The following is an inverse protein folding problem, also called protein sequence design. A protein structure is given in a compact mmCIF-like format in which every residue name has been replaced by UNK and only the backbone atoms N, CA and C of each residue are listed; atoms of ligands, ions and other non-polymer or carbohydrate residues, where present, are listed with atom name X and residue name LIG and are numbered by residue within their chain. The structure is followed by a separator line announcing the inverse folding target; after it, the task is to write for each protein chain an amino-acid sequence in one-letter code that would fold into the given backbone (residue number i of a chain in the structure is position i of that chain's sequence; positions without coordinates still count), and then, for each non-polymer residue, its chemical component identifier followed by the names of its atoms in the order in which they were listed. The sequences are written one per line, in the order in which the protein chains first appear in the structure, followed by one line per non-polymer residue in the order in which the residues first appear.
data_IF_658185500435
#
_entry.id   IF_658185500435
#
_cell.length_a   1.000
_cell.length_b   1.000
_cell.length_c   1.000
_cell.angle_alpha   90.00
_cell.angle_beta   90.00
_cell.angle_gamma   90.00
#
_symmetry.space_group_name_H-M   'P 1'
#
loop_
_entity.id
_entity.type
_entity.pdbx_description
1 polymer ?
#
# COMPACT_ATOMS: atom_id res chain seq x y z
N UNK A 1 24.76 -12.08 -10.93
CA UNK A 1 23.43 -11.96 -11.42
C UNK A 1 22.70 -11.64 -10.17
N UNK A 2 21.97 -13.13 -9.23
CA UNK A 2 21.39 -12.80 -8.66
C UNK A 2 22.01 -12.06 -7.08
N UNK A 3 22.95 -12.11 -7.52
CA UNK A 3 24.02 -11.25 -5.99
C UNK A 3 24.43 -9.81 -6.46
N UNK A 4 24.44 -9.46 -7.54
CA UNK A 4 24.30 -7.88 -8.32
C UNK A 4 22.89 -7.51 -8.17
N UNK A 5 21.83 -8.22 -8.39
CA UNK A 5 20.28 -7.80 -8.10
C UNK A 5 20.34 -7.60 -6.44
N UNK A 6 20.73 -8.07 -5.71
CA UNK A 6 20.44 -8.25 -4.26
C UNK A 6 21.47 -7.16 -3.83
N UNK A 7 22.45 -6.64 -4.27
CA UNK A 7 23.32 -5.13 -4.06
C UNK A 7 22.86 -4.14 -4.95
N UNK A 8 21.98 -4.60 -5.69
CA UNK A 8 21.57 -3.26 -6.41
C UNK A 8 19.78 -2.41 -6.05
N UNK A 9 19.51 -3.54 -5.07
CA UNK A 9 18.48 -3.13 -4.78
C UNK A 9 18.35 -2.00 -3.45
N UNK A 10 17.08 -0.98 -3.69
CA UNK A 10 17.20 -0.20 -2.39
C UNK A 10 15.80 0.44 -2.21
N UNK A 11 15.71 1.11 -1.59
CA UNK A 11 13.95 1.41 -1.28
C UNK A 11 13.66 2.61 -1.80
N UNK A 12 12.71 2.67 -3.11
CA UNK A 12 12.26 3.57 -3.66
C UNK A 12 11.38 4.37 -3.11
N UNK A 13 11.48 5.85 -3.03
CA UNK A 13 10.49 6.65 -2.30
C UNK A 13 9.61 7.57 -3.41
N UNK A 14 10.06 7.37 -4.83
CA UNK A 14 9.93 8.39 -5.64
C UNK A 14 8.95 7.89 -6.81
N UNK A 15 7.92 8.14 -7.07
CA UNK A 15 7.44 7.39 -8.21
C UNK A 15 6.95 8.22 -9.22
N UNK A 16 7.30 7.92 -11.03
CA UNK A 16 6.66 8.31 -12.18
C UNK A 16 5.04 8.77 -11.82
N UNK A 17 4.21 9.45 -12.53
CA UNK A 17 3.15 9.60 -12.46
C UNK A 17 2.27 8.47 -13.34
N UNK A 18 3.29 8.10 -14.20
CA UNK A 18 3.11 6.82 -15.16
C UNK A 18 2.34 5.75 -14.58
N UNK A 19 1.05 5.12 -15.31
CA UNK A 19 0.16 4.30 -14.72
C UNK A 19 0.94 3.14 -15.45
N UNK A 20 1.03 1.61 -14.41
CA UNK A 20 1.42 0.54 -15.09
C UNK A 20 0.43 -0.29 -15.60
N UNK A 21 0.55 -1.19 -17.08
CA UNK A 21 -0.32 -1.88 -17.80
C UNK A 21 -1.22 -2.87 -16.60
N UNK A 22 -2.22 -2.97 -16.97
CA UNK A 22 -3.36 -4.47 -16.53
C UNK A 22 -2.73 -5.56 -16.55
N UNK A 23 -2.23 -5.80 -17.10
CA UNK A 23 -1.21 -6.86 -17.95
C UNK A 23 -0.19 -6.79 -17.03
N UNK A 24 0.91 -6.15 -16.92
CA UNK A 24 1.68 -5.92 -15.81
C UNK A 24 1.33 -6.27 -14.59
N UNK A 25 0.34 -5.53 -14.00
CA UNK A 25 -0.10 -5.77 -12.89
C UNK A 25 -0.53 -6.77 -12.34
N UNK A 26 -1.01 -7.52 -13.41
CA UNK A 26 -1.68 -9.09 -13.07
C UNK A 26 -0.01 -9.95 -12.57
N UNK A 27 0.95 -9.95 -13.49
CA UNK A 27 1.98 -10.35 -13.25
C UNK A 27 2.81 -10.47 -11.80
N UNK A 28 2.50 -9.05 -11.13
CA UNK A 28 3.13 -8.60 -9.74
C UNK A 28 1.85 -9.84 -8.90
N UNK A 29 0.85 -9.18 -9.01
CA UNK A 29 -0.30 -9.94 -8.28
C UNK A 29 0.08 -11.19 -8.33
N UNK A 30 0.50 -12.51 -9.39
CA UNK A 30 0.17 -13.48 -9.78
C UNK A 30 1.80 -13.84 -8.73
N UNK A 31 3.29 -13.28 -9.12
CA UNK A 31 4.23 -13.47 -7.89
C UNK A 31 4.22 -13.35 -6.70
N UNK A 32 2.93 -12.75 -5.94
CA UNK A 32 3.08 -12.64 -4.78
C UNK A 32 2.45 -13.57 -4.27
N UNK A 33 1.34 -14.56 -5.59
CA UNK A 33 0.47 -15.36 -4.72
C UNK A 33 1.75 -16.61 -4.65
N UNK A 34 2.77 -16.47 -5.27
CA UNK A 34 3.35 -18.16 -5.58
C UNK A 34 4.39 -17.70 -3.69
N UNK A 35 4.19 -16.32 -3.29
CA UNK A 35 4.99 -16.07 -1.56
C UNK A 35 4.55 -17.64 -0.63
N UNK A 36 5.01 -17.88 -0.15
CA UNK A 36 5.19 -19.33 0.72
C UNK A 36 3.95 -18.60 1.77
N UNK A 37 3.10 -19.50 2.16
CA UNK A 37 2.02 -18.94 3.49
C UNK A 37 2.22 -19.96 4.53
N UNK A 38 1.88 -19.68 5.96
CA UNK A 38 2.35 -20.56 7.36
C UNK A 38 1.02 -21.81 6.89
N UNK A 39 1.96 -22.81 7.06
CA UNK A 39 1.30 -24.32 6.92
C UNK A 39 0.82 -24.38 5.45
N UNK A 40 0.74 -24.02 4.26
CA UNK A 40 0.61 -23.85 3.17
C UNK A 40 -1.28 -23.22 2.95
N UNK A 41 -1.68 -22.77 3.82
CA UNK A 41 -2.92 -22.39 4.46
C UNK A 41 -3.60 -21.14 3.20
N UNK A 42 -2.75 -20.79 2.95
CA UNK A 42 -3.23 -19.65 1.35
C UNK A 42 -4.20 -18.98 2.25
N UNK A 43 -4.13 -18.29 3.41
CA UNK A 43 -5.11 -16.96 4.27
C UNK A 43 -4.36 -15.47 3.34
N UNK A 44 -3.42 -15.14 2.07
CA UNK A 44 -3.29 -14.26 2.06
C UNK A 44 -4.82 -13.71 0.87
N UNK A 45 -4.82 -12.22 0.94
CA UNK A 45 -5.63 -11.81 -0.28
C UNK A 45 -4.77 -10.66 -1.08
N UNK A 46 -4.43 -10.10 -2.44
CA UNK A 46 -4.62 -9.05 -2.51
C UNK A 46 -5.25 -8.48 -3.42
N UNK A 47 -5.12 -7.20 -2.94
CA UNK A 47 -6.28 -5.64 -3.77
C UNK A 47 -5.10 -5.01 -4.06
N UNK A 48 -5.69 -4.49 -5.35
CA UNK A 48 -4.89 -3.74 -6.34
C UNK A 48 -5.27 -2.57 -6.27
N UNK A 49 -5.49 -1.31 -5.95
CA UNK A 49 -5.91 0.20 -6.29
C UNK A 49 -4.92 0.37 -7.27
N UNK A 50 -5.73 -0.01 -8.48
CA UNK A 50 -4.98 0.89 -9.60
C UNK A 50 -5.79 2.35 -10.37
N UNK A 51 -5.82 2.72 -9.57
CA UNK A 51 -6.33 4.78 -9.40
C UNK A 51 -5.74 5.74 -8.67
N UNK A 52 -5.46 6.36 -9.45
CA UNK A 52 -3.97 7.31 -8.81
C UNK A 52 -4.83 8.01 -7.29
N UNK A 53 -5.79 8.10 -7.88
CA UNK A 53 -6.46 9.20 -7.02
C UNK A 53 -7.49 8.53 -5.80
N UNK A 54 -7.70 7.68 -5.96
CA UNK A 54 -7.74 6.66 -4.76
C UNK A 54 -6.93 5.90 -4.19
N UNK A 55 -5.71 5.37 -4.58
CA UNK A 55 -4.62 5.47 -4.01
C UNK A 55 -3.68 6.54 -3.54
N UNK A 56 -4.27 7.50 -3.81
CA UNK A 56 -3.44 9.03 -2.91
C UNK A 56 -4.93 9.11 -1.34
N UNK A 57 -5.83 8.61 -1.65
CA UNK A 57 -6.32 9.01 -0.67
C UNK A 57 -6.28 8.34 0.71
N UNK A 58 -6.21 6.56 0.37
CA UNK A 58 -5.66 5.84 0.97
C UNK A 58 -4.59 5.90 1.21
N UNK A 59 -3.64 6.57 0.96
CA UNK A 59 -2.23 6.98 1.36
C UNK A 59 -2.32 7.94 2.31
N UNK A 60 -2.53 8.65 1.95
CA UNK A 60 -3.24 10.29 2.97
C UNK A 60 -3.72 9.93 4.52
N UNK A 61 -5.19 9.05 4.49
CA UNK A 61 -5.56 8.38 5.70
C UNK A 61 -4.88 7.58 6.31
N UNK A 62 -3.78 6.68 5.56
CA UNK A 62 -2.87 5.61 6.17
C UNK A 62 -1.80 6.33 7.28
N UNK A 63 -1.36 7.51 7.02
CA UNK A 63 -0.57 8.46 7.21
C UNK A 63 -1.24 9.59 8.32
N UNK A 64 -2.15 9.76 8.44
CA UNK A 64 -3.19 10.58 9.37
C UNK A 64 -3.38 9.12 10.70
N UNK A 65 -3.36 7.78 10.14
CA UNK A 65 -3.54 6.97 11.16
C UNK A 65 -2.58 6.89 11.92
N UNK A 66 -1.57 7.24 11.77
CA UNK A 66 0.16 6.98 12.02
C UNK A 66 0.66 8.10 12.89
N UNK A 67 -0.09 9.03 12.82
CA UNK A 67 0.85 10.35 13.20
C UNK A 67 -0.42 11.14 14.18
N UNK A 68 -0.62 10.26 15.61
CA UNK A 68 -1.87 10.87 16.26
C UNK A 68 -1.53 12.44 16.69
N UNK A 69 -0.45 13.28 16.59
CA UNK A 69 -0.61 14.27 16.94
C UNK A 69 -1.17 15.28 16.02
N UNK A 70 -1.12 14.94 14.24
CA UNK A 70 -2.22 15.77 13.73
C UNK A 70 -3.59 15.16 13.85
N UNK A 71 -3.90 13.77 14.22
CA UNK A 71 -5.81 13.04 14.31
C UNK A 71 -6.19 14.02 15.30
N UNK A 72 -5.41 15.05 16.72
CA UNK A 72 -6.34 15.40 17.69
C UNK A 72 -6.97 17.06 17.02
N UNK A 73 -7.01 17.30 15.45
CA UNK A 73 -7.56 18.43 15.10
C UNK A 73 -8.15 18.05 13.67
N UNK A 74 -8.21 16.98 13.25
CA UNK A 74 -8.26 16.26 11.77
C UNK A 74 -8.38 15.28 11.10
N UNK A 75 -10.01 15.28 12.03
CA UNK A 75 -10.97 13.99 11.83
C UNK A 75 -11.57 14.69 10.68
N UNK A 76 -11.92 13.76 9.80
CA UNK A 76 -12.60 14.11 8.65
C UNK A 76 -13.87 14.05 9.19
N UNK A 77 -14.33 15.17 9.30
CA UNK A 77 -16.02 15.61 9.76
C UNK A 77 -16.23 15.65 8.48
N UNK A 78 -17.87 15.03 7.65
CA UNK A 78 -18.54 15.18 6.91
C UNK A 78 -18.35 16.50 6.38
N UNK A 79 -18.11 17.78 7.48
CA UNK A 79 -18.04 19.06 7.14
C UNK A 79 -16.71 19.71 6.32
N UNK A 80 -15.58 18.60 6.33
CA UNK A 80 -14.37 19.02 6.18
C UNK A 80 -14.11 18.57 4.77
N UNK A 81 -13.72 20.25 3.70
CA UNK A 81 -13.22 19.48 2.57
C UNK A 81 -12.80 18.41 2.55
N UNK A 82 -12.47 17.26 1.63
CA UNK A 82 -12.29 16.09 1.03
C UNK A 82 -10.04 15.91 0.87
N UNK A 83 -9.70 15.14 2.19
CA UNK A 83 -8.60 15.24 2.29
C UNK A 83 -8.03 14.46 0.86
N UNK A 84 -8.22 14.56 -0.22
CA UNK A 84 -7.75 14.05 -0.89
C UNK A 84 -7.37 15.41 -1.95
N UNK A 85 -7.38 16.51 -1.49
CA UNK A 85 -7.36 17.65 -2.43
C UNK A 85 -6.72 18.63 -1.21
N UNK A 86 -6.20 18.31 -0.33
CA UNK A 86 -5.56 18.95 0.58
C UNK A 86 -4.33 18.48 0.45
N UNK A 87 -3.08 20.40 0.07
CA UNK A 87 -2.24 19.74 0.15
C UNK A 87 -0.92 19.54 0.71
N UNK A 88 -1.66 19.81 1.88
CA UNK A 88 -0.87 19.70 3.33
C UNK A 88 -0.65 18.17 4.10
N UNK A 89 -1.48 17.86 3.41
CA UNK A 89 -1.62 16.63 3.99
C UNK A 89 -0.35 15.50 2.94
N UNK A 90 0.35 15.24 3.30
CA UNK A 90 1.15 13.65 3.04
C UNK A 90 0.80 12.79 2.56
N UNK A 91 1.41 12.12 1.25
CA UNK A 91 0.68 10.82 0.93
C UNK A 91 1.75 9.33 1.44
N UNK A 92 1.06 8.97 2.41
CA UNK A 92 2.22 7.21 2.76
C UNK A 92 2.98 6.26 1.62
N UNK A 93 2.23 6.83 0.62
CA UNK A 93 2.69 5.80 -0.66
C UNK A 93 3.81 6.83 -1.41
N UNK A 94 3.90 7.83 -1.13
CA UNK A 94 4.75 8.85 -2.37
C UNK A 94 4.28 9.30 -3.56
N UNK A 95 2.91 9.49 -3.28
CA UNK A 95 2.21 9.00 -4.62
C UNK A 95 2.40 7.92 -5.78
N UNK A 96 2.44 6.78 -5.26
CA UNK A 96 2.80 5.89 -5.85
C UNK A 96 1.14 5.73 -6.96
N UNK A 97 1.25 5.67 -8.29
CA UNK A 97 0.33 5.54 -9.30
C UNK A 97 -1.05 4.67 -8.66
N UNK A 98 -0.36 3.33 -8.38
CA UNK A 98 -0.72 1.49 -8.20
C UNK A 98 -0.40 1.66 -6.47
N UNK A 99 -1.07 1.00 -6.26
CA UNK A 99 -0.77 0.15 -4.72
C UNK A 99 -1.30 -1.00 -4.52
N UNK A 100 -0.76 -2.03 -4.07
CA UNK A 100 -0.98 -3.50 -3.66
C UNK A 100 -1.00 -3.84 -2.24
N UNK A 101 -2.46 -3.52 -1.60
CA UNK A 101 -2.70 -4.29 -0.35
C UNK A 101 -2.63 -5.55 -0.45
N UNK A 102 -1.89 -6.35 0.95
CA UNK A 102 -1.79 -7.71 1.00
C UNK A 102 -2.60 -7.92 2.32
N UNK A 103 -3.42 -8.46 2.24
CA UNK A 103 -4.61 -8.96 3.49
C UNK A 103 -4.35 -10.16 4.24
N UNK A 104 -4.29 -10.90 4.92
CA UNK A 104 -4.15 -11.91 5.69
C UNK A 104 -5.17 -12.08 6.84
N UNK A 105 -5.25 -13.58 6.67
CA UNK A 105 -6.22 -13.78 7.50
C UNK A 105 -5.44 -14.59 9.25
N UNK A 106 -6.11 -13.96 10.24
CA UNK A 106 -5.59 -14.63 11.64
C UNK A 106 -5.24 -15.75 11.33
N UNK A 107 -4.30 -16.11 11.74
CA UNK A 107 -3.65 -17.56 12.01
C UNK A 107 -3.79 -18.06 13.63
N UNK A 108 -4.89 -19.08 13.52
CA UNK A 108 -4.96 -19.37 15.11
C UNK A 108 -3.90 -20.20 15.70
N UNK A 109 -2.92 -20.36 15.10
CA UNK A 109 -1.31 -21.09 15.42
C UNK A 109 -0.77 -20.02 15.78
N UNK A 110 -0.77 -19.01 14.97
CA UNK A 110 0.41 -18.12 15.21
C UNK A 110 -0.30 -16.52 14.75
N UNK A 111 -0.07 -15.41 16.07
CA UNK A 111 -0.25 -14.23 16.16
C UNK A 111 0.50 -13.78 14.68
N UNK A 112 0.00 -13.18 13.85
CA UNK A 112 0.33 -12.15 12.81
C UNK A 112 0.50 -11.29 13.81
N UNK A 113 2.11 -10.79 13.35
CA UNK A 113 2.32 -9.17 13.68
C UNK A 113 1.58 -7.70 13.11
N UNK A 114 0.70 -7.48 13.64
CA UNK A 114 0.24 -5.87 13.18
C UNK A 114 0.64 -4.69 13.04
#
# INVERSE_FOLDING_TARGET
MLMDLIKARHSIRKYTDKQISREDLAKILEAGNYAPNAGGGQRSMMVAIHNKKLASYVGKMNLMHFDRTHLAGNFVSKEQPSTIDDPTIKNGFYDAPTVVCVFCQDNFLFKTAD
#
